data_IF_195919739272
#
_entry.id   IF_195919739272
#
_cell.length_a   1.000
_cell.length_b   1.000
_cell.length_c   1.000
_cell.angle_alpha   90.00
_cell.angle_beta   90.00
_cell.angle_gamma   90.00
#
_symmetry.space_group_name_H-M   'P 1'
#
loop_
_entity.id
_entity.type
_entity.pdbx_description
1 polymer ?
#
# COMPACT_ATOMS: atom_id res chain seq x y z
N UNK A 1 21.79 -3.00 -3.16
CA UNK A 1 21.55 -1.41 -3.32
C UNK A 1 22.77 -0.75 -2.42
N UNK A 2 23.67 -0.10 -3.48
CA UNK A 2 24.61 0.69 -3.19
C UNK A 2 23.95 2.10 -2.59
N UNK A 3 23.90 2.29 -0.99
CA UNK A 3 23.96 3.39 -0.53
C UNK A 3 24.35 4.84 -1.39
N UNK A 4 24.20 5.57 -2.32
CA UNK A 4 24.87 6.62 -2.50
C UNK A 4 25.71 7.35 -1.34
N UNK A 5 26.53 7.41 -1.44
CA UNK A 5 27.83 7.86 -0.52
C UNK A 5 27.57 9.06 -0.65
N UNK A 6 27.34 9.80 0.64
CA UNK A 6 27.36 11.61 -0.11
C UNK A 6 28.47 12.34 -0.18
N UNK A 7 28.88 12.73 -1.00
CA UNK A 7 30.34 13.80 -1.31
C UNK A 7 30.58 14.13 0.20
N UNK A 8 31.58 14.34 0.50
CA UNK A 8 32.11 14.94 1.66
C UNK A 8 31.72 16.13 1.93
N UNK A 9 31.30 16.58 2.92
CA UNK A 9 30.29 18.20 3.37
C UNK A 9 29.05 17.89 2.58
N UNK A 10 28.38 17.15 2.11
CA UNK A 10 27.19 16.85 1.41
C UNK A 10 26.26 15.85 2.29
N UNK A 11 24.97 16.24 2.20
CA UNK A 11 24.14 15.09 2.94
C UNK A 11 23.04 14.51 2.43
N UNK A 12 22.97 13.35 1.94
CA UNK A 12 22.06 12.49 1.56
C UNK A 12 20.44 12.73 1.61
N UNK A 13 19.77 13.92 1.15
CA UNK A 13 18.43 14.27 1.31
C UNK A 13 17.26 13.40 0.79
N UNK A 14 16.35 13.02 1.65
CA UNK A 14 14.83 12.80 0.98
C UNK A 14 13.65 13.67 0.72
N UNK A 15 13.96 14.56 -0.31
CA UNK A 15 12.93 15.88 0.25
C UNK A 15 11.47 15.22 -0.10
N UNK A 16 10.95 13.95 -0.57
CA UNK A 16 9.52 13.79 -0.86
C UNK A 16 9.24 13.27 0.56
N UNK A 17 10.35 13.24 1.48
CA UNK A 17 9.41 12.05 2.23
C UNK A 17 8.99 13.08 3.92
N UNK A 18 9.93 14.26 3.45
CA UNK A 18 9.17 15.59 4.64
C UNK A 18 7.75 16.25 4.18
N UNK A 19 7.48 16.00 3.19
CA UNK A 19 6.38 16.81 2.84
C UNK A 19 5.34 16.06 3.35
N UNK A 20 3.90 16.81 4.02
CA UNK A 20 2.87 16.19 4.73
C UNK A 20 2.37 15.48 3.50
N UNK A 21 1.80 15.42 2.43
CA UNK A 21 1.14 15.11 1.68
C UNK A 21 1.58 13.81 1.51
N UNK A 22 2.96 13.47 1.48
CA UNK A 22 3.78 11.79 1.44
C UNK A 22 3.37 11.35 2.69
N UNK A 23 3.26 11.94 3.48
CA UNK A 23 3.26 11.38 5.01
C UNK A 23 1.88 10.94 5.45
N UNK A 24 0.84 11.39 4.85
CA UNK A 24 -0.60 11.33 4.72
C UNK A 24 -0.99 10.37 3.54
N UNK A 25 -0.25 10.35 2.60
CA UNK A 25 -0.40 8.93 1.83
C UNK A 25 -0.34 7.61 1.98
N UNK A 26 1.36 7.63 2.78
CA UNK A 26 1.26 6.58 3.18
C UNK A 26 1.14 5.90 4.55
N UNK A 27 0.53 6.67 4.81
CA UNK A 27 -0.50 6.00 6.36
C UNK A 27 -2.04 6.04 5.78
N UNK A 28 -2.50 6.55 4.57
CA UNK A 28 -3.57 6.01 3.91
C UNK A 28 -3.44 4.84 3.46
N UNK A 29 -2.39 4.59 2.56
CA UNK A 29 -2.07 2.98 2.20
C UNK A 29 -1.67 2.04 3.01
N UNK A 30 -1.19 2.33 4.02
CA UNK A 30 -0.70 1.35 5.07
C UNK A 30 -2.39 0.96 5.38
N UNK A 31 -3.34 1.94 6.21
CA UNK A 31 -4.63 1.79 6.53
C UNK A 31 -5.75 0.56 5.40
N UNK A 32 -5.58 1.35 4.68
CA UNK A 32 -6.17 0.51 3.32
C UNK A 32 -5.72 -1.15 3.42
N UNK A 33 -4.40 -1.27 3.58
CA UNK A 33 -4.13 -2.63 3.45
C UNK A 33 -4.26 -3.76 4.75
N UNK A 34 -4.31 -2.78 5.89
CA UNK A 34 -4.96 -3.24 7.04
C UNK A 34 -6.27 -3.80 7.27
N UNK A 35 -7.13 -2.80 6.91
CA UNK A 35 -8.68 -2.64 6.49
C UNK A 35 -8.87 -3.98 5.49
N UNK A 36 -7.92 -4.04 4.48
CA UNK A 36 -8.46 -5.06 3.05
C UNK A 36 -8.14 -6.92 4.41
N UNK A 37 -7.03 -6.61 5.15
CA UNK A 37 -6.42 -7.54 5.58
C UNK A 37 -7.24 -8.01 6.43
N UNK A 38 -7.57 -7.19 7.50
CA UNK A 38 -8.93 -7.33 8.83
C UNK A 38 -10.50 -8.42 8.19
N UNK A 39 -10.78 -7.35 6.58
CA UNK A 39 -11.74 -8.15 6.31
C UNK A 39 -11.51 -9.55 5.33
N UNK A 40 -10.47 -9.90 5.19
CA UNK A 40 -10.09 -11.06 4.60
C UNK A 40 -9.88 -11.92 5.93
N UNK A 41 -9.22 -12.43 6.97
CA UNK A 41 -9.40 -12.63 8.54
C UNK A 41 -11.22 -12.80 8.76
N UNK A 42 -12.21 -11.54 9.02
CA UNK A 42 -13.41 -12.08 9.24
C UNK A 42 -14.28 -13.03 8.14
N UNK A 43 -14.23 -12.54 7.17
CA UNK A 43 -14.45 -13.39 6.09
C UNK A 43 -13.99 -15.17 6.06
N UNK A 44 -12.48 -15.52 6.06
CA UNK A 44 -12.59 -16.50 6.38
C UNK A 44 -12.69 -17.11 7.46
N UNK A 45 -12.57 -16.72 8.61
CA UNK A 45 -13.12 -17.52 9.90
C UNK A 45 -14.74 -17.57 10.06
N UNK A 46 -15.16 -16.36 9.53
CA UNK A 46 -16.84 -16.60 9.21
C UNK A 46 -17.00 -17.42 8.31
N UNK A 47 -16.88 -17.68 7.61
CA UNK A 47 -17.11 -19.04 6.54
C UNK A 47 -16.46 -19.90 6.91
N UNK A 48 -15.31 -20.22 7.46
CA UNK A 48 -14.76 -21.39 7.52
C UNK A 48 -15.18 -22.92 7.07
N UNK A 49 -16.64 -23.08 7.96
CA UNK A 49 -16.91 -24.39 7.39
C UNK A 49 -17.55 -24.61 6.47
N UNK A 50 -17.42 -23.44 5.40
CA UNK A 50 -18.60 -23.62 3.79
C UNK A 50 -17.59 -22.89 3.21
N UNK A 51 -16.79 -22.62 3.23
CA UNK A 51 -15.34 -22.76 2.36
C UNK A 51 -14.88 -24.03 1.46
N UNK A 52 -14.60 -23.64 0.24
CA UNK A 52 -14.10 -24.87 -0.74
C UNK A 52 -12.67 -25.56 -0.36
N UNK A 53 -12.71 -26.46 0.91
CA UNK A 53 -11.50 -26.67 1.57
C UNK A 53 -10.98 -26.26 2.12
N UNK A 54 -9.71 -26.37 3.32
CA UNK A 54 -9.02 -25.61 3.99
C UNK A 54 -7.80 -25.11 3.85
N UNK A 55 -7.56 -25.27 2.45
CA UNK A 55 -6.94 -24.82 1.28
C UNK A 55 -6.87 -23.73 1.01
N UNK A 56 -8.41 -23.45 0.50
CA UNK A 56 -8.44 -22.20 0.39
C UNK A 56 -8.71 -20.38 1.43
N UNK A 57 -8.91 -21.49 3.04
CA UNK A 57 -8.96 -20.95 4.06
C UNK A 57 -7.49 -20.40 4.44
N UNK A 58 -6.69 -21.26 4.34
CA UNK A 58 -5.30 -21.04 4.57
C UNK A 58 -4.74 -20.11 3.62
N UNK A 59 -4.85 -19.86 2.24
CA UNK A 59 -4.29 -19.12 0.88
C UNK A 59 -4.72 -17.74 1.92
N UNK A 60 -5.93 -17.67 1.76
CA UNK A 60 -6.65 -16.44 1.96
C UNK A 60 -5.83 -15.80 3.49
N UNK A 61 -6.09 -16.27 4.72
CA UNK A 61 -4.82 -15.75 5.66
C UNK A 61 -3.53 -15.48 5.47
N UNK A 62 -2.48 -16.34 4.30
CA UNK A 62 -1.50 -15.99 3.91
C UNK A 62 -1.66 -14.62 3.07
N UNK A 63 -2.69 -14.46 2.48
CA UNK A 63 -3.03 -13.35 1.42
C UNK A 63 -2.98 -11.75 2.49
N UNK A 64 -3.63 -12.36 3.99
CA UNK A 64 -4.02 -11.22 4.88
C UNK A 64 -2.90 -11.09 5.35
N UNK A 65 -2.04 -11.81 5.89
CA UNK A 65 -0.86 -11.58 6.44
C UNK A 65 0.50 -10.92 5.27
N UNK A 66 0.35 -10.96 4.61
CA UNK A 66 1.23 -10.52 3.03
C UNK A 66 0.88 -9.03 3.00
N UNK A 67 -0.39 -8.81 3.34
CA UNK A 67 -1.08 -7.46 3.70
C UNK A 67 -0.38 -6.47 4.41
N UNK A 68 -0.66 -7.41 5.37
CA UNK A 68 -0.12 -6.62 6.92
C UNK A 68 1.60 -7.07 6.71
N UNK A 69 2.33 -7.49 5.99
CA UNK A 69 3.53 -7.01 6.07
C UNK A 69 3.82 -6.07 4.79
N UNK A 70 2.76 -6.21 3.85
CA UNK A 70 2.94 -4.69 2.71
C UNK A 70 2.97 -3.53 3.77
N UNK A 71 1.90 -3.66 4.32
CA UNK A 71 1.53 -2.37 5.33
C UNK A 71 2.41 -1.91 6.46
N UNK A 72 3.72 -2.64 6.73
CA UNK A 72 4.65 -2.61 7.63
C UNK A 72 5.47 -1.93 6.66
N UNK A 73 5.95 -2.68 5.70
CA UNK A 73 7.21 -2.20 4.36
C UNK A 73 6.66 -0.48 4.23
N UNK A 74 5.29 -0.43 3.78
CA UNK A 74 5.44 1.26 3.27
C UNK A 74 5.35 1.98 4.51
N UNK A 75 5.36 1.52 5.69
CA UNK A 75 5.65 2.57 6.89
C UNK A 75 7.04 2.86 6.66
N UNK A 76 7.89 1.54 6.56
CA UNK A 76 9.14 2.14 6.38
C UNK A 76 9.68 2.32 5.20
N UNK A 77 9.25 3.52 4.68
CA UNK A 77 9.38 3.62 3.03
C UNK A 77 9.85 2.87 2.09
N UNK A 78 9.14 1.71 1.61
CA UNK A 78 9.28 0.53 0.87
C UNK A 78 8.46 1.09 -0.02
N UNK A 79 9.11 2.02 -1.45
CA UNK A 79 8.00 2.30 -2.37
C UNK A 79 7.88 1.18 -3.60
N UNK A 80 8.79 -0.21 -3.88
CA UNK A 80 9.14 -1.06 -4.60
C UNK A 80 7.52 -1.94 -4.55
N UNK A 81 7.00 -2.12 -3.07
CA UNK A 81 5.80 -2.92 -2.77
C UNK A 81 4.30 -2.13 -3.29
N UNK A 82 4.46 -0.54 -3.81
CA UNK A 82 3.63 -0.04 -3.99
C UNK A 82 2.56 -0.77 -5.23
N UNK A 83 3.59 -1.08 -6.70
CA UNK A 83 2.65 -1.94 -7.78
C UNK A 83 2.46 -2.82 -7.48
N UNK A 84 3.07 -3.64 -6.72
CA UNK A 84 2.70 -5.43 -6.57
C UNK A 84 1.89 -5.49 -5.69
N UNK A 85 1.60 -4.54 -4.39
CA UNK A 85 -0.04 -4.65 -3.66
C UNK A 85 -1.18 -4.34 -4.55
N UNK A 86 -0.71 -3.39 -5.73
CA UNK A 86 -1.87 -2.65 -6.63
C UNK A 86 -2.37 -4.21 -7.67
N UNK A 87 -1.29 -4.72 -7.71
CA UNK A 87 -1.50 -6.24 -8.65
C UNK A 87 -2.57 -7.17 -8.01
N UNK A 88 -1.88 -7.57 -6.71
CA UNK A 88 -2.62 -8.42 -5.79
C UNK A 88 -3.91 -7.93 -5.84
N UNK A 89 -3.96 -6.51 -5.34
CA UNK A 89 -5.85 -5.95 -5.17
C UNK A 89 -6.57 -5.98 -6.27
N UNK A 90 -5.77 -5.96 -7.36
CA UNK A 90 -7.10 -6.20 -8.42
C UNK A 90 -7.28 -7.97 -8.83
N UNK A 91 -6.60 -8.56 -7.81
CA UNK A 91 -6.71 -10.57 -8.70
C UNK A 91 -7.76 -10.41 -7.61
N UNK A 92 -7.24 -9.85 -6.22
CA UNK A 92 -8.41 -10.38 -5.16
C UNK A 92 -9.81 -9.84 -4.89
N UNK A 93 -9.93 -8.13 -5.85
CA UNK A 93 -11.23 -7.62 -6.21
C UNK A 93 -12.25 -8.27 -7.34
N UNK A 94 -11.55 -9.40 -8.07
CA UNK A 94 -12.17 -10.45 -9.24
C UNK A 94 -12.67 -11.66 -8.53
N UNK A 95 -11.42 -12.20 -7.15
CA UNK A 95 -12.02 -13.23 -6.83
C UNK A 95 -13.39 -12.84 -5.74
N UNK A 96 -13.37 -11.63 -5.18
CA UNK A 96 -14.20 -10.62 -4.16
C UNK A 96 -15.69 -10.83 -4.89
N UNK A 97 -15.46 -10.44 -6.08
CA UNK A 97 -16.64 -10.36 -6.90
C UNK A 97 -17.38 -11.36 -7.72
N UNK A 98 -16.42 -12.37 -7.94
CA UNK A 98 -16.94 -13.49 -8.29
C UNK A 98 -17.73 -14.10 -7.03
N UNK A 99 -17.40 -14.37 -5.75
CA UNK A 99 -17.69 -14.84 -4.72
C UNK A 99 -18.74 -14.49 -4.00
N UNK A 100 -18.67 -13.36 -4.16
CA UNK A 100 -19.86 -12.24 -3.07
C UNK A 100 -21.49 -13.05 -3.80
N UNK A 101 -22.07 -13.28 -4.99
CA UNK A 101 -23.16 -13.50 -5.39
C UNK A 101 -23.46 -14.61 -4.99
N UNK A 102 -22.14 -16.19 -5.03
CA UNK A 102 -21.98 -17.72 -4.18
C UNK A 102 -22.40 -17.24 -2.98
N UNK A 103 -22.08 -16.13 -1.99
CA UNK A 103 -22.46 -16.57 -0.40
C UNK A 103 -24.00 -16.06 -0.30
N UNK A 104 -24.57 -15.47 -1.18
CA UNK A 104 -25.96 -14.83 -1.53
C UNK A 104 -26.83 -16.00 -1.96
N UNK A 105 -26.34 -16.85 -2.53
CA UNK A 105 -27.43 -17.86 -3.40
C UNK A 105 -27.33 -19.17 -2.32
N UNK A 106 -26.45 -18.90 -0.86
CA UNK A 106 -26.59 -20.45 -0.09
C UNK A 106 -27.46 -19.25 0.83
N UNK A 107 -28.06 -18.33 1.09
CA UNK A 107 -29.00 -17.96 2.22
C UNK A 107 -30.52 -18.38 1.74
N UNK A 108 -30.70 -19.86 1.71
CA UNK A 108 -31.69 -20.44 1.64
C UNK A 108 -32.34 -21.49 3.04
N UNK A 109 -33.47 -21.56 3.31
CA UNK A 109 -33.86 -22.37 4.21
C UNK A 109 -33.30 -23.62 4.34
N UNK A 110 -32.88 -24.75 5.08
CA UNK A 110 -32.56 -25.85 5.34
C UNK A 110 -31.59 -26.62 4.66
N UNK A 111 -30.46 -25.51 4.39
CA UNK A 111 -28.82 -25.82 4.03
C UNK A 111 -28.30 -25.23 5.49
N UNK A 112 -27.47 -25.95 6.11
CA UNK A 112 -26.49 -25.62 7.45
C UNK A 112 -25.60 -23.97 6.85
N UNK A 113 -25.88 -23.27 8.02
CA UNK A 113 -25.23 -22.06 7.98
C UNK A 113 -23.49 -22.09 8.53
N UNK A 114 -22.48 -21.15 8.14
CA UNK A 114 -21.29 -21.30 8.48
C UNK A 114 -21.62 -20.21 9.54
N UNK A 115 -19.99 -19.87 10.75
CA UNK A 115 -20.39 -18.86 11.68
C UNK A 115 -20.75 -17.75 11.75
N UNK A 116 -20.94 -17.03 10.67
CA UNK A 116 -21.14 -15.96 10.29
C UNK A 116 -22.51 -16.06 8.94
N UNK A 117 -23.56 -15.57 9.22
CA UNK A 117 -24.30 -14.92 8.53
C UNK A 117 -24.16 -14.92 7.42
N UNK A 118 -24.83 -16.04 5.70
CA UNK A 118 -23.86 -16.44 4.75
C UNK A 118 -24.55 -14.67 3.55
N UNK A 119 -25.41 -13.71 4.26
CA UNK A 119 -25.47 -12.69 3.51
C UNK A 119 -24.76 -11.64 3.86
N UNK A 120 -24.09 -11.68 5.06
CA UNK A 120 -23.12 -10.47 5.68
C UNK A 120 -22.08 -11.19 5.26
N UNK A 121 -21.36 -12.73 5.25
CA UNK A 121 -20.08 -13.01 3.88
C UNK A 121 -20.26 -12.46 2.90
N UNK A 122 -21.34 -12.84 2.02
CA UNK A 122 -22.18 -11.99 0.62
C UNK A 122 -21.35 -10.72 0.39
N UNK A 123 -22.19 -9.72 1.24
CA UNK A 123 -21.66 -8.03 1.72
C UNK A 123 -20.79 -7.85 2.14
N UNK A 124 -19.61 -8.67 2.99
CA UNK A 124 -18.20 -8.51 3.28
C UNK A 124 -17.40 -8.59 1.84
N UNK A 125 -17.67 -9.75 1.29
CA UNK A 125 -16.85 -9.89 -0.25
C UNK A 125 -17.36 -8.95 -1.05
N UNK A 126 -18.76 -7.95 -1.14
CA UNK A 126 -18.96 -7.04 -2.15
C UNK A 126 -18.41 -5.39 -1.71
N UNK A 127 -18.44 -5.67 -0.40
CA UNK A 127 -17.50 -4.25 0.03
C UNK A 127 -16.27 -4.26 -0.24
N UNK A 128 -15.35 -5.39 -0.03
CA UNK A 128 -14.08 -5.93 -0.65
C UNK A 128 -13.66 -5.60 -1.71
N UNK A 129 -14.54 -5.70 -2.64
CA UNK A 129 -14.23 -5.11 -3.93
C UNK A 129 -13.91 -3.50 -4.09
N UNK A 130 -14.78 -2.55 -3.90
CA UNK A 130 -14.24 -0.85 -3.83
C UNK A 130 -13.48 -0.91 -2.78
N UNK A 131 -12.80 -1.45 -1.72
CA UNK A 131 -11.45 -1.21 -0.83
C UNK A 131 -10.45 -1.51 -1.84
N UNK A 132 -10.55 -2.87 -2.53
CA UNK A 132 -9.18 -3.00 -3.58
C UNK A 132 -9.08 -2.27 -4.60
N UNK A 133 -10.28 -1.24 -4.99
CA UNK A 133 -10.22 -0.34 -5.75
C UNK A 133 -9.27 1.10 -5.18
N UNK A 134 -9.99 0.94 -4.18
CA UNK A 134 -8.76 2.06 -3.38
C UNK A 134 -7.69 1.79 -3.14
N UNK A 135 -7.54 0.81 -2.78
CA UNK A 135 -6.00 0.56 -2.74
C UNK A 135 -5.30 0.44 -3.85
N UNK A 136 -5.99 0.29 -5.05
CA UNK A 136 -5.61 0.12 -6.75
C UNK A 136 -4.88 1.80 -6.81
N UNK A 137 -5.87 2.56 -6.10
CA UNK A 137 -5.57 4.00 -6.63
C UNK A 137 -4.69 4.75 -5.93
N UNK A 138 -4.70 4.61 -4.63
CA UNK A 138 -3.84 5.40 -3.55
C UNK A 138 -2.52 4.88 -3.61
N UNK A 139 -2.05 3.15 -3.96
CA UNK A 139 -1.12 2.76 -4.41
C UNK A 139 -0.23 3.59 -5.33
N UNK A 140 -1.05 3.75 -6.59
CA UNK A 140 -1.13 4.66 -7.91
C UNK A 140 -0.58 5.89 -7.62
N UNK A 141 -1.08 6.49 -6.87
CA UNK A 141 -0.56 8.17 -5.98
C UNK A 141 0.46 8.04 -5.50
N UNK A 142 0.68 6.88 -4.50
CA UNK A 142 1.49 6.96 -3.81
C UNK A 142 3.43 6.94 -4.30
N UNK A 143 3.01 5.68 -5.63
CA UNK A 143 3.85 5.35 -6.62
C UNK A 143 4.50 6.54 -7.46
N UNK A 144 3.78 7.40 -7.67
CA UNK A 144 3.78 8.83 -8.39
C UNK A 144 4.45 9.51 -7.61
N UNK A 145 5.20 9.48 -6.09
CA UNK A 145 4.78 10.53 -4.63
C UNK A 145 6.93 10.56 -5.33
N UNK A 146 7.05 9.40 -6.27
CA UNK A 146 8.86 9.70 -5.84
C UNK A 146 9.71 9.27 -4.75
N UNK A 147 9.33 8.79 -3.61
CA UNK A 147 9.96 8.84 -2.50
C UNK A 147 11.12 8.00 -2.28
N UNK A 148 11.76 7.54 -3.59
CA UNK A 148 13.03 7.06 -3.77
C UNK A 148 14.00 8.45 -4.00
N UNK A 149 13.52 9.61 -4.38
CA UNK A 149 14.24 10.71 -4.72
C UNK A 149 14.94 11.11 -3.44
N UNK A 150 16.47 11.32 -3.78
CA UNK A 150 17.55 11.37 -3.06
C UNK A 150 18.10 12.71 -3.77
N UNK A 151 18.64 13.95 -3.11
CA UNK A 151 19.13 14.71 -3.82
C UNK A 151 20.39 15.09 -2.54
N UNK A 152 21.38 15.46 -2.95
CA UNK A 152 22.77 15.74 -2.07
C UNK A 152 22.75 17.42 -2.03
N UNK A 153 22.55 17.26 -0.74
CA UNK A 153 22.33 18.76 -0.48
C UNK A 153 23.94 19.58 0.81
N UNK A 154 24.45 21.05 0.87
CA UNK A 154 25.26 20.81 1.98
C UNK A 154 24.83 20.38 2.48
N UNK A 155 25.72 20.36 3.97
CA UNK A 155 25.34 20.01 5.23
C UNK A 155 24.89 22.03 5.82
N UNK A 156 23.92 21.83 6.80
CA UNK A 156 23.62 23.14 6.77
C UNK A 156 23.06 23.90 5.78
N UNK A 157 23.19 23.55 4.60
CA UNK A 157 21.76 24.84 3.58
C UNK A 157 22.74 25.71 3.07
N UNK A 158 24.14 25.77 3.08
CA UNK A 158 24.77 26.36 2.54
C UNK A 158 26.04 26.13 1.66
N UNK A 159 26.60 26.53 0.66
CA UNK A 159 27.28 26.33 -0.20
C UNK A 159 28.46 25.93 0.89
N UNK A 160 29.52 24.85 -0.19
CA UNK A 160 30.92 24.62 0.68
C UNK A 160 31.69 25.98 -0.13
N UNK A 161 33.23 26.35 1.02
CA UNK A 161 33.58 27.48 0.55
C UNK A 161 34.17 26.99 -0.66
N UNK A 162 33.90 28.17 -2.16
CA UNK A 162 34.71 27.64 -2.92
C UNK A 162 33.64 26.97 -4.39
N UNK A 163 32.08 26.90 -3.91
CA UNK A 163 31.16 26.47 -4.94
C UNK A 163 30.21 27.73 -5.27
N UNK A 164 30.55 28.46 -4.80
CA UNK A 164 30.24 29.79 -5.30
C UNK A 164 29.53 30.39 -7.06
N UNK A 165 28.69 30.15 -7.64
CA UNK A 165 28.43 30.11 -9.23
C UNK A 165 29.01 31.02 -10.02
N UNK A 166 29.52 29.45 -10.81
CA UNK A 166 30.18 30.27 -11.76
C UNK A 166 29.03 30.90 -12.74
N UNK A 167 28.56 32.12 -12.76
CA UNK A 167 27.46 32.39 -13.31
C UNK A 167 26.75 34.09 -13.08
N UNK A 168 27.76 35.03 -12.02
CA UNK A 168 27.54 36.23 -11.72
C UNK A 168 28.58 37.23 -12.19
N UNK A 169 28.80 37.50 -13.47
CA UNK A 169 29.92 38.76 -13.98
C UNK A 169 29.74 39.50 -13.41
N UNK A 170 30.30 40.32 -12.47
CA UNK A 170 30.13 41.76 -11.73
C UNK A 170 29.66 42.15 -13.44
N UNK A 171 28.93 43.68 -13.50
CA UNK A 171 28.72 45.13 -14.13
C UNK A 171 30.10 45.53 -13.93
N UNK A 172 30.51 45.61 -14.95
CA UNK A 172 31.93 46.60 -15.35
C UNK A 172 31.13 47.99 -15.29
N UNK A 173 31.99 48.20 -14.17
CA UNK A 173 31.96 49.96 -13.92
C UNK A 173 31.80 50.73 -14.96
N UNK A 174 31.09 52.18 -14.93
CA UNK A 174 30.96 52.87 -15.98
C UNK A 174 31.89 53.74 -16.60
#
# INVERSE_FOLDING_TARGET
MQVAEAREGYELWRPNRVKAETKSMKAVIAFVLLVSAVLLVIITIGGWERLLGASVAVMTLIWAGLYVLFALLVLRWSRGILPVAAALAVILAIFAAIAAPDWFARSKDGLDSPALPEDLLGLLCLVLVPVQLVLIAVAMVGFNQEWHVEEERPIGGQPLHGEDGGGGAAPAPA
#
